data_IF_141880419900
#
_entry.id   IF_141880419900
#
_cell.length_a   1.000
_cell.length_b   1.000
_cell.length_c   1.000
_cell.angle_alpha   90.00
_cell.angle_beta   90.00
_cell.angle_gamma   90.00
#
_symmetry.space_group_name_H-M   'P 1'
#
loop_
_entity.id
_entity.type
_entity.pdbx_description
1 polymer ?
#
# COMPACT_ATOMS: atom_id res chain seq x y z
N UNK A 1 5.73 -3.09 -21.61
CA UNK A 1 6.82 -3.81 -22.70
C UNK A 1 5.17 -4.76 -23.64
N UNK A 2 4.34 -5.59 -22.98
CA UNK A 2 3.22 -5.97 -23.44
C UNK A 2 2.11 -5.49 -23.87
N UNK A 3 1.60 -4.22 -23.64
CA UNK A 3 0.70 -3.48 -24.10
C UNK A 3 -0.65 -3.54 -23.06
N UNK A 4 -0.13 -4.10 -21.93
CA UNK A 4 -1.18 -4.39 -20.63
C UNK A 4 -0.90 -3.19 -19.95
N UNK A 5 -2.11 -2.65 -19.81
CA UNK A 5 -2.48 -1.58 -18.53
C UNK A 5 -2.74 -2.28 -17.72
N UNK A 6 -1.57 -1.89 -16.29
CA UNK A 6 -2.01 -2.13 -14.70
C UNK A 6 -3.50 -1.65 -14.41
N UNK A 7 -4.20 -2.55 -13.54
CA UNK A 7 -5.38 -2.11 -12.96
C UNK A 7 -5.47 -1.75 -11.81
N UNK A 8 -4.77 -2.95 -10.98
CA UNK A 8 -4.83 -3.71 -9.62
C UNK A 8 -3.91 -4.72 -9.39
N UNK A 9 -3.62 -4.56 -8.03
CA UNK A 9 -2.44 -5.76 -7.62
C UNK A 9 -3.43 -7.23 -7.92
N UNK A 10 -2.70 -8.38 -7.68
CA UNK A 10 -3.83 -9.66 -7.63
C UNK A 10 -4.09 -9.83 -6.19
N UNK A 11 -2.90 -9.28 -5.04
CA UNK A 11 -3.32 -9.82 -4.34
C UNK A 11 -2.55 -8.72 -3.37
N UNK A 12 -4.10 -7.51 -2.89
CA UNK A 12 -3.88 -6.12 -2.07
C UNK A 12 -3.02 -6.07 -1.12
N UNK A 13 -2.48 -5.13 -0.91
CA UNK A 13 -1.57 -5.38 0.34
C UNK A 13 -2.56 -5.05 1.47
N UNK A 14 -2.26 -5.47 2.74
CA UNK A 14 -2.72 -5.60 4.25
C UNK A 14 -2.43 -4.38 4.78
N UNK A 15 -1.66 -3.61 4.64
CA UNK A 15 -0.36 -3.04 5.75
C UNK A 15 -2.13 -1.76 5.53
N UNK A 16 -2.20 -1.33 6.91
CA UNK A 16 -3.48 -0.41 6.81
C UNK A 16 -2.21 0.85 6.80
N UNK A 17 -2.89 1.93 6.80
CA UNK A 17 -2.37 3.40 6.85
C UNK A 17 -3.51 4.11 7.73
N UNK A 18 -2.61 5.26 8.28
CA UNK A 18 -3.44 5.80 9.24
C UNK A 18 -3.19 8.04 9.26
N UNK A 19 -3.78 8.28 9.37
CA UNK A 19 -4.17 9.49 9.88
C UNK A 19 -3.63 10.04 11.10
N UNK A 20 -2.17 10.91 11.65
CA UNK A 20 -2.30 11.30 12.76
C UNK A 20 -2.40 12.23 12.74
N UNK A 21 -3.31 12.37 13.75
CA UNK A 21 -3.11 14.20 13.97
C UNK A 21 -2.52 14.42 15.71
N UNK A 22 -2.35 15.62 15.61
CA UNK A 22 -1.72 15.80 17.02
C UNK A 22 -1.86 17.58 17.10
N UNK A 23 -1.53 17.90 18.18
CA UNK A 23 -1.90 19.39 18.85
C UNK A 23 -0.95 20.05 19.38
N UNK A 24 -0.14 21.27 18.99
CA UNK A 24 0.76 21.61 19.28
C UNK A 24 1.13 22.98 19.53
N UNK A 25 1.85 23.51 20.48
CA UNK A 25 1.83 25.07 21.11
C UNK A 25 2.91 25.40 19.67
N UNK A 26 2.78 26.60 19.08
CA UNK A 26 3.40 27.47 17.35
C UNK A 26 4.86 27.31 17.54
N UNK A 27 5.24 27.74 18.90
CA UNK A 27 7.39 27.38 18.91
C UNK A 27 7.65 26.37 19.18
N UNK A 28 6.63 24.81 19.35
CA UNK A 28 7.71 23.45 19.72
C UNK A 28 6.58 22.79 18.20
N UNK A 29 5.88 23.60 17.06
CA UNK A 29 5.92 22.74 15.91
C UNK A 29 6.87 21.89 14.76
N UNK A 30 7.81 22.63 14.94
CA UNK A 30 8.81 22.38 13.71
C UNK A 30 9.24 21.07 14.45
N UNK A 31 10.04 20.99 15.50
CA UNK A 31 10.55 19.80 16.56
C UNK A 31 9.58 18.84 16.38
N UNK A 32 8.34 19.10 16.86
CA UNK A 32 7.49 17.46 16.49
C UNK A 32 7.25 17.25 15.44
N UNK A 33 7.18 18.03 14.05
CA UNK A 33 6.56 17.96 12.80
C UNK A 33 7.97 16.85 12.49
N UNK A 34 9.54 17.58 12.21
CA UNK A 34 10.37 16.22 12.13
C UNK A 34 10.61 15.08 13.25
N UNK A 35 10.49 14.95 13.76
CA UNK A 35 10.58 13.62 14.72
C UNK A 35 9.41 13.14 13.91
N UNK A 36 8.11 13.22 14.23
CA UNK A 36 6.89 12.61 13.02
C UNK A 36 7.85 11.98 12.50
N UNK A 37 8.72 12.70 11.09
CA UNK A 37 9.37 12.75 9.79
C UNK A 37 10.25 11.31 10.52
N UNK A 38 10.87 11.65 10.81
CA UNK A 38 11.86 10.79 11.64
C UNK A 38 11.65 9.40 11.87
N UNK A 39 10.22 9.28 12.68
CA UNK A 39 9.48 8.70 12.70
C UNK A 39 9.16 7.56 11.58
N UNK A 40 9.41 8.54 10.21
CA UNK A 40 8.59 7.45 9.29
C UNK A 40 7.19 7.71 8.28
N UNK A 41 6.21 9.20 9.45
CA UNK A 41 5.70 9.29 9.08
C UNK A 41 5.92 10.59 7.91
N UNK A 42 4.91 10.72 7.11
CA UNK A 42 4.71 11.51 5.68
C UNK A 42 5.08 11.27 4.56
N UNK A 43 5.54 10.36 4.61
CA UNK A 43 6.04 9.81 2.98
C UNK A 43 4.63 8.99 2.43
N UNK A 44 4.62 9.49 1.13
CA UNK A 44 3.03 9.40 0.20
C UNK A 44 4.37 9.41 -1.43
N UNK A 45 3.88 8.32 -1.54
CA UNK A 45 4.66 7.78 -3.15
C UNK A 45 6.02 8.63 -2.88
N UNK A 46 6.44 9.38 -4.06
CA UNK A 46 7.86 9.70 -4.05
C UNK A 46 8.04 11.09 -3.34
N UNK A 47 7.15 12.01 -2.56
CA UNK A 47 7.32 12.33 -1.21
C UNK A 47 7.49 12.26 -0.04
N UNK A 48 8.54 12.82 0.37
CA UNK A 48 8.83 12.90 2.11
C UNK A 48 8.49 14.41 2.72
N UNK A 49 8.15 14.04 3.75
CA UNK A 49 7.92 14.92 4.82
C UNK A 49 6.82 16.41 4.59
N UNK A 50 5.62 14.85 4.36
CA UNK A 50 4.64 15.57 4.07
C UNK A 50 3.56 15.60 5.26
N UNK A 51 2.99 16.55 5.86
CA UNK A 51 2.41 17.50 6.72
C UNK A 51 1.36 18.53 5.88
N UNK A 52 -0.11 18.55 7.31
CA UNK A 52 -0.82 19.39 6.73
C UNK A 52 -1.05 20.39 8.37
N UNK A 53 -1.04 21.54 8.43
CA UNK A 53 -1.47 22.26 9.51
C UNK A 53 -2.36 23.19 9.80
N UNK A 54 -3.11 23.57 10.76
CA UNK A 54 -4.17 24.21 11.17
C UNK A 54 -3.45 24.91 12.24
N UNK A 55 -4.03 26.59 12.28
CA UNK A 55 -3.87 26.67 13.90
C UNK A 55 -5.06 26.94 13.99
N UNK A 56 -5.14 26.64 15.57
CA UNK A 56 -6.84 26.56 16.37
C UNK A 56 -6.27 27.19 17.47
N UNK A 57 -7.32 27.15 18.18
CA UNK A 57 -7.60 27.38 20.06
C UNK A 57 -7.76 26.04 20.74
N UNK A 58 -6.75 25.51 21.27
CA UNK A 58 -7.13 24.66 22.04
C UNK A 58 -7.60 25.14 23.84
N UNK A 59 -7.97 23.73 24.69
CA UNK A 59 -8.86 24.59 25.95
C UNK A 59 -8.49 23.48 26.63
N UNK A 60 -8.17 23.45 27.82
CA UNK A 60 -8.18 22.66 29.25
C UNK A 60 -7.71 23.33 30.55
N UNK A 61 -7.70 21.90 31.37
CA UNK A 61 -7.94 22.73 32.59
C UNK A 61 -6.83 21.82 33.34
N UNK A 62 -5.60 22.07 34.24
CA UNK A 62 -4.98 20.80 34.30
C UNK A 62 -5.62 20.55 35.90
N UNK A 63 -5.94 19.76 36.37
CA UNK A 63 -6.08 19.06 37.38
C UNK A 63 -4.91 19.02 38.24
N UNK A 64 -5.24 19.06 39.71
CA UNK A 64 -4.38 18.93 41.14
C UNK A 64 -3.12 18.46 41.19
N UNK A 65 -3.11 17.33 40.36
CA UNK A 65 -1.80 16.04 40.31
C UNK A 65 -1.10 16.09 38.33
N UNK A 66 -1.42 17.09 38.13
CA UNK A 66 -0.87 17.79 36.89
C UNK A 66 0.43 18.19 36.88
N UNK A 67 0.90 18.25 35.89
CA UNK A 67 2.53 19.22 35.81
C UNK A 67 2.24 19.99 34.53
N UNK A 68 1.15 20.99 34.53
CA UNK A 68 1.21 21.28 33.23
C UNK A 68 2.12 22.26 32.56
N UNK A 69 2.76 22.07 31.62
CA UNK A 69 3.93 23.33 30.55
C UNK A 69 3.29 24.45 30.73
N UNK A 70 1.76 24.23 30.49
CA UNK A 70 1.32 25.39 30.10
C UNK A 70 0.22 25.57 31.32
N UNK A 71 0.05 27.22 32.17
CA UNK A 71 -1.07 27.67 32.43
C UNK A 71 -1.69 27.28 34.55
N UNK A 72 -2.33 27.07 35.17
CA UNK A 72 -2.22 27.18 35.96
C UNK A 72 -3.48 25.63 36.67
N UNK A 73 -3.04 25.18 37.75
CA UNK A 73 -3.85 23.78 38.49
C UNK A 73 -5.47 24.87 38.86
N UNK A 74 -6.42 23.81 38.51
CA UNK A 74 -7.89 24.26 38.29
C UNK A 74 -8.54 25.29 37.79
N UNK A 75 -8.10 26.23 36.89
CA UNK A 75 -7.80 26.65 35.80
C UNK A 75 -7.71 27.08 34.33
N UNK A 76 -9.03 27.04 33.93
CA UNK A 76 -9.14 26.64 32.01
C UNK A 76 -8.30 27.88 31.75
N UNK A 77 -7.54 27.19 30.79
CA UNK A 77 -6.46 27.94 29.94
C UNK A 77 -7.38 27.72 28.26
N UNK A 78 -6.57 28.67 27.62
CA UNK A 78 -6.85 28.77 26.16
C UNK A 78 -5.59 28.86 25.49
N UNK A 79 -5.15 28.05 24.64
CA UNK A 79 -3.60 28.38 23.86
C UNK A 79 -4.02 28.30 22.34
N UNK A 80 -3.27 29.10 21.61
CA UNK A 80 -3.03 29.01 20.29
C UNK A 80 -2.19 27.78 19.73
N UNK A 81 -2.59 26.51 19.28
CA UNK A 81 -1.99 25.69 18.67
C UNK A 81 -2.58 25.38 17.04
N UNK A 82 -1.23 24.56 16.83
CA UNK A 82 -1.46 23.94 15.33
C UNK A 82 -1.57 22.53 15.38
N UNK A 83 -2.96 22.56 14.91
CA UNK A 83 -2.85 20.56 14.47
C UNK A 83 -2.53 20.55 13.49
N UNK A 84 -0.81 19.50 13.72
CA UNK A 84 -0.39 19.10 12.30
C UNK A 84 -1.09 17.57 11.80
N UNK A 85 -0.81 17.42 10.58
CA UNK A 85 -1.35 16.16 10.24
C UNK A 85 -0.68 15.29 9.37
N UNK A 86 -0.23 13.79 9.65
CA UNK A 86 0.61 13.46 8.86
C UNK A 86 -0.03 11.93 8.63
N UNK A 87 0.19 11.56 7.06
CA UNK A 87 -0.02 9.98 7.01
C UNK A 87 1.30 9.10 7.36
N UNK A 88 1.00 7.72 7.87
CA UNK A 88 2.15 6.79 8.20
C UNK A 88 1.25 5.61 8.14
N UNK A 89 2.28 4.84 7.60
CA UNK A 89 1.92 3.28 7.46
C UNK A 89 1.85 2.58 9.05
N UNK A 90 1.38 1.51 8.66
CA UNK A 90 1.05 0.74 10.21
C UNK A 90 2.55 -0.13 10.65
N UNK A 91 3.45 0.03 9.74
CA UNK A 91 4.76 -0.74 10.19
C UNK A 91 5.57 0.12 11.21
N UNK A 92 5.08 1.73 10.77
CA UNK A 92 6.05 3.24 10.99
C UNK A 92 5.21 3.46 12.11
N UNK A 93 3.86 3.45 12.32
CA UNK A 93 3.18 3.98 13.50
C UNK A 93 3.44 4.18 14.66
N UNK A 94 4.06 2.82 15.52
CA UNK A 94 4.46 2.62 16.55
C UNK A 94 6.32 3.80 17.02
N UNK A 95 6.71 3.95 15.95
CA UNK A 95 8.06 4.60 16.04
C UNK A 95 7.66 6.00 15.74
N UNK A 96 6.77 6.43 14.93
CA UNK A 96 6.23 8.03 14.60
C UNK A 96 5.67 8.25 15.71
N UNK A 97 4.85 7.39 16.42
CA UNK A 97 4.32 7.64 17.78
C UNK A 97 4.76 7.91 19.09
N UNK A 98 6.16 7.32 19.25
CA UNK A 98 7.18 7.38 19.97
C UNK A 98 7.71 8.28 20.16
N UNK A 99 8.19 9.03 18.68
CA UNK A 99 8.74 10.03 18.26
C UNK A 99 8.28 11.48 19.11
N UNK A 100 7.43 11.84 18.22
CA UNK A 100 5.73 12.33 18.49
C UNK A 100 6.01 12.68 20.28
N UNK A 101 6.11 11.38 21.13
CA UNK A 101 5.71 11.97 22.61
C UNK A 101 6.94 12.72 22.91
N UNK A 102 8.03 11.80 22.33
CA UNK A 102 9.79 12.32 23.19
C UNK A 102 9.70 14.04 22.69
N UNK A 103 9.41 14.28 21.34
CA UNK A 103 9.36 15.75 21.21
C UNK A 103 8.72 16.46 21.78
N UNK A 104 7.45 15.86 21.89
CA UNK A 104 6.14 17.00 22.75
C UNK A 104 6.55 17.91 23.56
N UNK A 105 6.03 18.96 24.18
CA UNK A 105 6.32 19.92 25.03
C UNK A 105 5.48 19.43 26.42
N UNK A 106 4.13 18.68 25.84
CA UNK A 106 3.38 18.18 27.42
C UNK A 106 3.57 16.85 27.42
N UNK A 107 3.18 16.59 28.83
CA UNK A 107 3.18 15.44 29.73
C UNK A 107 2.72 14.53 28.56
N UNK A 108 1.06 14.84 28.53
CA UNK A 108 0.29 14.00 27.53
C UNK A 108 0.12 14.39 26.44
N UNK A 109 0.22 14.29 25.45
CA UNK A 109 -0.10 15.11 24.31
C UNK A 109 -1.42 14.28 23.96
N UNK A 110 -2.20 15.39 22.99
CA UNK A 110 -3.56 14.66 22.90
C UNK A 110 -3.30 14.40 21.03
N UNK A 111 -3.46 13.10 20.81
CA UNK A 111 -3.00 12.29 19.60
C UNK A 111 -4.69 11.60 19.33
N UNK A 112 -4.91 11.83 17.42
CA UNK A 112 -5.88 10.89 17.13
C UNK A 112 -5.49 10.59 15.97
N UNK A 113 -5.62 9.10 15.87
CA UNK A 113 -5.16 8.12 15.14
C UNK A 113 -6.26 7.09 14.59
N UNK A 114 -6.66 8.26 12.53
CA UNK A 114 -7.63 7.44 12.14
C UNK A 114 -7.59 6.70 10.75
N UNK A 115 -7.65 5.33 11.01
CA UNK A 115 -7.42 4.67 9.75
C UNK A 115 -8.18 4.89 8.07
N UNK A 116 -6.89 5.32 7.91
CA UNK A 116 -7.37 5.68 5.92
C UNK A 116 -7.85 4.54 5.13
N UNK A 117 -9.28 4.36 4.69
CA UNK A 117 -9.17 3.18 3.93
C UNK A 117 -9.18 4.12 2.36
N UNK A 118 -9.15 3.34 1.48
CA UNK A 118 -9.07 3.56 0.12
C UNK A 118 -8.30 2.08 -0.82
N UNK A 119 -8.43 1.77 -1.95
CA UNK A 119 -8.37 1.20 -3.04
C UNK A 119 -6.70 0.83 -3.01
N UNK A 120 -6.04 0.28 -2.57
CA UNK A 120 -4.47 -0.06 -2.43
C UNK A 120 -4.14 -0.37 -4.05
N UNK A 121 -2.94 0.22 -4.55
CA UNK A 121 -2.19 -0.08 -6.04
C UNK A 121 -1.32 -1.13 -6.05
N UNK A 122 -1.22 -1.07 -4.67
CA UNK A 122 0.34 -1.85 -4.18
C UNK A 122 -0.34 -3.24 -3.40
N UNK A 123 0.88 -4.41 -3.86
CA UNK A 123 0.39 -6.17 -3.75
C UNK A 123 0.95 -6.94 -4.55
N UNK A 124 1.00 -8.06 -4.41
CA UNK A 124 1.49 -9.17 -5.11
C UNK A 124 0.72 -8.98 -6.39
N UNK A 125 1.68 -9.18 -7.68
CA UNK A 125 1.62 -9.05 -9.11
C UNK A 125 0.71 -8.28 -9.61
N UNK A 126 0.03 -8.32 -11.08
CA UNK A 126 -0.32 -7.18 -11.32
C UNK A 126 -1.91 -8.03 -12.16
N UNK A 127 -3.19 -7.34 -11.55
CA UNK A 127 -4.36 -7.69 -13.35
C UNK A 127 -4.10 -6.38 -13.83
N UNK A 128 -4.09 -6.53 -15.28
CA UNK A 128 -4.17 -5.45 -16.33
C UNK A 128 -4.94 -5.99 -17.37
N UNK A 129 -5.23 -5.14 -18.14
CA UNK A 129 -5.66 -5.52 -19.73
C UNK A 129 -5.06 -4.95 -20.82
N UNK A 130 -5.42 -5.74 -22.09
CA UNK A 130 -4.89 -5.48 -23.59
C UNK A 130 -5.68 -4.47 -23.85
N UNK A 131 -4.79 -3.47 -24.54
CA UNK A 131 -5.55 -2.53 -25.30
C UNK A 131 -6.67 -3.20 -26.42
N UNK A 132 -5.88 -4.20 -27.21
CA UNK A 132 -6.65 -5.12 -27.98
C UNK A 132 -7.10 -6.33 -27.53
N UNK A 133 -7.95 -6.91 -27.62
CA UNK A 133 -8.37 -8.78 -27.17
C UNK A 133 -7.89 -8.83 -28.50
N UNK A 134 -6.86 -10.20 -27.83
CA UNK A 134 -5.91 -11.00 -28.66
C UNK A 134 -6.15 -11.97 -28.48
N UNK A 135 -6.29 -13.36 -29.63
CA UNK A 135 -6.38 -15.16 -29.55
C UNK A 135 -4.56 -14.93 -29.26
N UNK A 136 -5.04 -16.69 -28.20
CA UNK A 136 -3.83 -16.61 -26.96
C UNK A 136 -2.73 -16.85 -28.14
N UNK A 137 -2.58 -17.75 -28.93
CA UNK A 137 -1.83 -18.19 -29.94
C UNK A 137 -0.77 -16.98 -30.69
N UNK A 138 -1.73 -15.55 -30.47
CA UNK A 138 -0.96 -14.86 -31.14
C UNK A 138 -0.08 -13.89 -30.12
N UNK A 139 -0.52 -13.88 -28.96
CA UNK A 139 -0.22 -13.29 -27.76
C UNK A 139 0.92 -14.22 -27.19
N UNK A 140 1.04 -15.42 -27.49
CA UNK A 140 1.71 -15.77 -26.65
C UNK A 140 3.16 -16.01 -27.73
N UNK A 141 2.87 -15.62 -29.50
CA UNK A 141 4.16 -15.48 -30.35
C UNK A 141 4.73 -14.10 -30.10
N UNK A 142 3.93 -13.14 -29.65
CA UNK A 142 3.99 -11.54 -29.53
C UNK A 142 5.33 -10.93 -27.70
N UNK A 143 4.60 -12.55 -26.63
CA UNK A 143 5.23 -12.41 -25.82
C UNK A 143 6.44 -13.31 -25.45
N UNK A 144 6.78 -14.58 -26.42
CA UNK A 144 7.95 -14.96 -27.00
C UNK A 144 9.17 -14.02 -27.55
N UNK A 145 8.54 -13.04 -28.25
CA UNK A 145 9.63 -12.49 -29.14
C UNK A 145 9.58 -11.44 -28.33
N UNK A 146 9.18 -10.27 -27.50
CA UNK A 146 9.41 -9.40 -26.25
C UNK A 146 10.61 -10.21 -25.66
N UNK A 147 10.25 -11.08 -24.58
CA UNK A 147 10.70 -11.39 -23.73
C UNK A 147 12.08 -12.34 -24.00
N UNK A 148 12.43 -12.43 -25.01
CA UNK A 148 13.22 -13.79 -25.37
C UNK A 148 13.56 -14.66 -25.29
N UNK A 149 12.32 -15.33 -24.55
CA UNK A 149 12.32 -16.69 -24.21
C UNK A 149 12.38 -17.71 -24.90
N UNK A 150 12.74 -18.53 -24.56
CA UNK A 150 13.21 -20.21 -25.52
C UNK A 150 11.87 -20.98 -25.86
N UNK A 151 11.66 -21.02 -24.82
CA UNK A 151 9.85 -21.86 -24.73
C UNK A 151 8.77 -20.90 -23.43
N UNK A 152 7.72 -21.24 -23.90
CA UNK A 152 6.87 -21.19 -22.58
C UNK A 152 6.01 -22.32 -22.83
N UNK A 153 5.46 -22.95 -21.62
CA UNK A 153 4.30 -23.98 -21.07
C UNK A 153 2.65 -23.41 -20.74
N UNK A 154 1.66 -23.99 -21.84
CA UNK A 154 0.53 -23.38 -21.61
C UNK A 154 -0.56 -24.21 -21.57
N UNK A 155 -1.22 -24.02 -20.68
CA UNK A 155 -2.20 -24.66 -19.46
C UNK A 155 -3.77 -24.06 -20.24
N UNK A 156 -4.37 -24.49 -20.56
CA UNK A 156 -5.96 -24.04 -21.59
C UNK A 156 -6.32 -24.13 -22.51
N UNK A 157 -7.33 -23.55 -23.04
CA UNK A 157 -7.46 -23.44 -24.41
C UNK A 157 -7.18 -22.85 -25.76
N UNK A 158 -6.80 -23.79 -26.19
CA UNK A 158 -5.52 -23.14 -27.52
C UNK A 158 -6.70 -21.94 -27.98
N UNK A 159 -7.78 -21.87 -28.49
CA UNK A 159 -8.74 -20.67 -28.79
C UNK A 159 -9.23 -19.82 -27.71
N UNK A 160 -8.29 -20.10 -26.58
CA UNK A 160 -8.95 -18.52 -25.79
C UNK A 160 -8.74 -17.49 -26.54
N UNK A 161 -9.25 -16.33 -26.11
CA UNK A 161 -9.82 -15.26 -26.66
C UNK A 161 -9.05 -14.30 -25.16
N UNK A 162 -8.28 -13.42 -25.22
CA UNK A 162 -7.71 -12.43 -23.86
C UNK A 162 -7.95 -10.96 -24.18
N UNK A 163 -8.24 -10.68 -22.96
CA UNK A 163 -8.10 -8.92 -22.72
C UNK A 163 -8.10 -8.70 -21.27
N UNK A 164 -8.32 -9.61 -20.40
CA UNK A 164 -7.73 -9.51 -18.57
C UNK A 164 -6.74 -10.28 -18.79
N UNK A 165 -5.55 -10.00 -18.48
CA UNK A 165 -3.95 -10.52 -18.12
C UNK A 165 -4.02 -10.18 -16.38
N UNK A 166 -3.45 -11.19 -15.94
CA UNK A 166 -2.68 -11.68 -14.67
C UNK A 166 -1.29 -11.76 -14.75
N UNK A 167 -0.38 -10.94 -14.33
CA UNK A 167 1.03 -11.28 -14.08
C UNK A 167 1.46 -11.76 -12.57
N UNK A 168 2.12 -12.49 -12.44
CA UNK A 168 2.72 -12.47 -11.03
C UNK A 168 4.61 -13.46 -11.42
N UNK A 169 5.57 -12.61 -11.20
CA UNK A 169 6.48 -13.48 -11.69
C UNK A 169 6.86 -14.29 -10.83
N UNK A 170 7.79 -15.32 -10.87
CA UNK A 170 8.45 -16.19 -10.14
C UNK A 170 7.51 -17.56 -9.66
N UNK A 171 7.53 -18.35 -8.21
CA UNK A 171 6.61 -19.42 -8.32
C UNK A 171 5.22 -19.22 -7.52
N UNK A 172 4.29 -18.41 -8.79
CA UNK A 172 3.40 -18.35 -7.94
C UNK A 172 1.74 -18.82 -8.18
N UNK A 173 2.13 -20.13 -8.27
CA UNK A 173 1.07 -20.95 -9.04
C UNK A 173 0.22 -21.44 -7.66
N UNK A 174 0.64 -20.67 -6.42
CA UNK A 174 0.22 -21.16 -5.56
C UNK A 174 -1.79 -19.92 -5.23
N UNK A 175 -1.32 -18.98 -5.84
CA UNK A 175 -2.67 -17.54 -6.06
C UNK A 175 -3.60 -17.86 -6.69
N UNK A 176 -3.34 -18.86 -7.35
CA UNK A 176 -4.35 -18.86 -8.95
C UNK A 176 -5.71 -18.85 -8.36
N UNK A 177 -6.48 -18.99 -7.46
CA UNK A 177 -7.63 -19.26 -7.07
C UNK A 177 -8.51 -17.64 -7.12
N UNK A 178 -7.06 -16.47 -6.37
CA UNK A 178 -7.39 -15.67 -6.65
C UNK A 178 -7.65 -14.54 -7.90
N UNK A 179 -6.95 -15.52 -9.03
CA UNK A 179 -6.94 -14.89 -10.37
C UNK A 179 -8.54 -15.58 -10.95
N UNK A 180 -8.92 -16.12 -10.88
CA UNK A 180 -9.72 -17.38 -11.83
C UNK A 180 -11.03 -16.42 -11.88
N UNK A 181 -11.51 -15.69 -11.26
CA UNK A 181 -12.42 -14.83 -11.72
C UNK A 181 -12.19 -13.20 -11.99
N UNK A 182 -11.09 -12.96 -12.47
CA UNK A 182 -10.59 -11.52 -12.36
C UNK A 182 -9.54 -11.28 -13.89
N UNK A 183 -9.05 -12.30 -14.18
CA UNK A 183 -8.43 -12.73 -15.78
C UNK A 183 -8.62 -13.63 -16.11
N UNK A 184 -8.46 -13.85 -17.21
CA UNK A 184 -8.52 -14.70 -18.52
C UNK A 184 -7.37 -15.56 -19.01
N UNK A 185 -5.83 -14.97 -18.75
CA UNK A 185 -4.29 -15.43 -18.45
C UNK A 185 -4.18 -14.75 -17.67
N UNK A 186 -3.60 -16.06 -16.99
CA UNK A 186 -2.48 -15.77 -15.59
C UNK A 186 -1.11 -16.24 -16.23
N UNK A 187 -0.15 -15.63 -15.91
CA UNK A 187 1.33 -15.58 -16.71
C UNK A 187 1.76 -15.18 -15.57
N UNK A 188 2.67 -16.44 -15.30
CA UNK A 188 3.47 -16.95 -13.36
C UNK A 188 4.63 -17.94 -14.18
N UNK A 189 5.70 -18.53 -13.35
CA UNK A 189 6.72 -19.18 -13.18
C UNK A 189 6.64 -20.44 -12.46
N UNK A 190 7.31 -21.81 -12.45
CA UNK A 190 7.87 -22.64 -11.90
C UNK A 190 6.03 -23.40 -11.48
N UNK A 191 5.55 -23.72 -12.12
CA UNK A 191 3.95 -24.72 -11.90
C UNK A 191 3.97 -25.65 -12.12
N UNK A 192 3.78 -26.28 -10.65
CA UNK A 192 3.86 -27.97 -10.44
C UNK A 192 2.56 -28.96 -11.60
N UNK A 193 2.92 -30.16 -11.55
CA UNK A 193 2.13 -30.73 -12.51
C UNK A 193 0.45 -30.97 -11.69
N UNK A 194 0.29 -31.01 -10.27
CA UNK A 194 -1.03 -30.95 -9.42
C UNK A 194 -1.74 -29.47 -9.86
N UNK A 195 -0.94 -29.17 -9.72
CA UNK A 195 -1.28 -27.26 -9.87
C UNK A 195 -1.86 -26.98 -11.01
N UNK A 196 -1.22 -27.33 -12.36
CA UNK A 196 -1.87 -27.02 -13.60
C UNK A 196 -2.82 -27.85 -14.41
N UNK A 197 -3.08 -28.82 -13.15
CA UNK A 197 -4.59 -29.53 -13.84
C UNK A 197 -5.27 -29.22 -12.55
N UNK A 198 -5.45 -28.57 -11.69
CA UNK A 198 -6.28 -28.07 -10.63
C UNK A 198 -6.85 -26.58 -11.67
N UNK A 199 -5.90 -26.09 -12.29
CA UNK A 199 -6.31 -24.71 -12.69
C UNK A 199 -6.87 -25.15 -14.17
N UNK A 200 -6.42 -26.29 -15.16
CA UNK A 200 -7.16 -26.65 -16.03
C UNK A 200 -8.54 -26.81 -15.75
N UNK A 201 -8.59 -28.06 -14.63
CA UNK A 201 -10.09 -28.01 -14.08
C UNK A 201 -11.16 -26.70 -14.13
N UNK A 202 -10.58 -26.07 -13.94
CA UNK A 202 -10.75 -24.43 -13.27
C UNK A 202 -10.74 -23.61 -14.73
N UNK A 203 -10.34 -24.12 -15.70
CA UNK A 203 -10.59 -23.35 -17.10
C UNK A 203 -9.48 -21.73 -17.22
N UNK A 204 -8.71 -21.33 -16.07
CA UNK A 204 -7.99 -20.41 -16.49
C UNK A 204 -7.12 -21.12 -17.34
N UNK A 205 -6.87 -19.67 -18.30
CA UNK A 205 -5.67 -19.78 -19.08
C UNK A 205 -4.44 -19.26 -18.60
N UNK A 206 -3.08 -20.11 -18.78
CA UNK A 206 -1.70 -19.95 -17.77
C UNK A 206 -0.99 -20.12 -19.04
N UNK A 207 -0.02 -18.87 -18.98
CA UNK A 207 1.34 -19.08 -19.77
C UNK A 207 2.37 -19.49 -18.20
N UNK A 208 2.90 -20.18 -18.58
CA UNK A 208 3.99 -21.11 -17.67
C UNK A 208 5.41 -20.62 -17.81
N UNK A 209 5.88 -19.19 -17.39
CA UNK A 209 7.03 -18.96 -17.91
C UNK A 209 8.57 -19.35 -17.01
N UNK A 210 9.20 -20.34 -17.41
CA UNK A 210 10.85 -20.61 -16.52
C UNK A 210 11.07 -19.75 -16.21
N UNK A 211 12.33 -19.18 -15.27
CA UNK A 211 13.02 -18.19 -14.58
C UNK A 211 13.95 -18.05 -15.92
N UNK A 212 13.78 -16.31 -15.99
CA UNK A 212 15.16 -15.76 -16.81
C UNK A 212 16.39 -16.29 -16.07
N UNK A 213 17.21 -17.13 -16.57
CA UNK A 213 18.48 -16.91 -16.40
C UNK A 213 18.85 -15.74 -16.96
#
# INVERSE_FOLDING_TARGET
>A
MLGIKKEKPIIQSKEKVYKVATYVPKDFVEKVRVALFEGGAGHIGNYDECSFNVEGVGTFRPLENANPFIGEKNKREFVNEVRIEVVVRERDLSKALYKLRQSHPYEEPAIDVFEILFEKNEGIGAIGTLEIEQDIVNFVKTFKEKTNTSYVRYIGDANAKISKVAICTGACGSIFESVINNAELFITGDIGYHTALAIKERGLNVLDVEHFE
#
